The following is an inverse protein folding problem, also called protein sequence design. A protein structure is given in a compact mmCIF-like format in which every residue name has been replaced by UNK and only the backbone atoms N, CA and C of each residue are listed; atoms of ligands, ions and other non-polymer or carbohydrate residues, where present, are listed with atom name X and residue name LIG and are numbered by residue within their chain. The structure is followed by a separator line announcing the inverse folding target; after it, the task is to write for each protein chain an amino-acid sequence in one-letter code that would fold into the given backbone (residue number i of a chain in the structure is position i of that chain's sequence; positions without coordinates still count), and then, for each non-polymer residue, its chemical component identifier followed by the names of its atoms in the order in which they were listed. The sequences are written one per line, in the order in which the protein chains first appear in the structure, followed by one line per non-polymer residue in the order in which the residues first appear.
data_IF_310308934008
#
_entry.id   IF_310308934008
#
_cell.length_a   1.000
_cell.length_b   1.000
_cell.length_c   1.000
_cell.angle_alpha   90.00
_cell.angle_beta   90.00
_cell.angle_gamma   90.00
#
_symmetry.space_group_name_H-M   'P 1'
#
loop_
_entity.id
_entity.type
_entity.pdbx_description
1 polymer ?
#
# COMPACT_ATOMS: atom_id res chain seq x y z
N UNK A 1 -23.52 -4.98 15.62
CA UNK A 1 -23.13 -4.04 14.96
C UNK A 1 -22.43 -4.51 13.63
N UNK A 2 -21.54 -5.95 13.51
CA UNK A 2 -21.06 -6.80 13.27
C UNK A 2 -21.85 -7.29 11.64
N UNK A 3 -23.16 -7.70 12.17
CA UNK A 3 -23.83 -7.93 11.56
C UNK A 3 -24.28 -6.88 10.77
N UNK A 4 -24.75 -6.27 11.13
CA UNK A 4 -25.26 -4.98 10.50
C UNK A 4 -23.80 -4.43 9.21
N UNK A 5 -22.89 -4.27 9.09
CA UNK A 5 -21.87 -3.43 8.04
C UNK A 5 -21.65 -4.82 7.41
N UNK A 6 -21.34 -6.04 7.85
CA UNK A 6 -21.59 -7.84 6.91
C UNK A 6 -22.97 -7.43 5.93
N UNK A 7 -24.04 -7.24 6.53
CA UNK A 7 -25.27 -7.26 5.23
C UNK A 7 -25.41 -5.55 4.43
N UNK A 8 -24.92 -4.34 5.21
CA UNK A 8 -25.44 -3.27 5.00
C UNK A 8 -24.37 -2.85 3.75
N UNK A 9 -22.78 -2.94 4.07
CA UNK A 9 -21.54 -2.88 3.51
C UNK A 9 -21.53 -1.57 3.72
N UNK A 10 -21.73 -0.96 5.01
CA UNK A 10 -21.21 0.54 5.89
C UNK A 10 -21.17 0.42 7.13
N UNK A 11 -20.49 1.33 8.08
CA UNK A 11 -21.11 1.30 9.60
C UNK A 11 -22.21 2.28 9.67
N UNK A 12 -23.09 1.68 10.72
CA UNK A 12 -24.31 2.27 11.08
C UNK A 12 -23.69 3.87 11.95
N UNK A 13 -24.87 4.43 11.53
CA UNK A 13 -24.97 5.91 12.51
C UNK A 13 -24.52 5.97 14.14
N UNK A 14 -25.35 4.79 14.23
CA UNK A 14 -25.66 4.99 15.89
C UNK A 14 -26.03 3.22 16.24
N UNK A 15 -25.80 3.35 17.24
CA UNK A 15 -26.25 1.74 18.09
C UNK A 15 -27.20 2.03 19.36
N UNK A 16 -27.96 0.80 19.15
CA UNK A 16 -29.12 1.23 20.71
C UNK A 16 -28.29 0.17 21.48
N UNK A 17 -27.95 0.92 22.67
CA UNK A 17 -28.00 0.08 24.17
C UNK A 17 -28.68 0.61 25.22
N UNK A 18 -29.48 -0.58 25.89
CA UNK A 18 -29.71 -0.27 27.00
C UNK A 18 -31.14 1.30 26.27
N UNK A 19 -31.86 1.41 25.22
CA UNK A 19 -32.63 2.50 24.86
C UNK A 19 -32.55 3.20 24.28
N UNK A 20 -30.54 3.66 24.53
CA UNK A 20 -30.01 5.03 23.96
C UNK A 20 -29.02 4.81 22.70
N UNK A 21 -29.81 5.62 22.06
CA UNK A 21 -29.02 5.71 20.42
C UNK A 21 -27.43 6.11 20.99
N UNK A 22 -25.78 5.33 20.49
CA UNK A 22 -25.02 5.70 20.95
C UNK A 22 -24.32 6.14 19.58
N UNK A 23 -23.91 7.03 19.28
CA UNK A 23 -22.91 6.96 18.17
C UNK A 23 -21.44 6.28 17.97
N UNK A 24 -20.77 6.11 16.60
CA UNK A 24 -20.05 5.23 16.63
C UNK A 24 -18.69 5.69 17.05
N UNK A 25 -18.39 6.65 17.14
CA UNK A 25 -16.74 7.43 18.27
C UNK A 25 -17.41 7.05 19.63
N UNK A 26 -18.52 7.10 20.68
CA UNK A 26 -19.03 6.61 21.65
C UNK A 26 -18.60 5.03 21.80
N UNK A 27 -19.33 4.61 20.78
CA UNK A 27 -18.81 3.07 20.73
C UNK A 27 -17.83 2.16 20.21
N UNK A 28 -16.74 2.88 19.61
CA UNK A 28 -15.60 2.53 19.81
C UNK A 28 -14.87 2.70 21.00
N UNK A 29 -14.91 3.74 21.53
CA UNK A 29 -14.48 4.00 22.99
C UNK A 29 -15.16 2.40 23.97
N UNK A 30 -16.03 2.57 24.35
CA UNK A 30 -16.73 1.23 24.92
C UNK A 30 -16.25 -0.14 24.17
N UNK A 31 -16.33 -0.21 23.20
CA UNK A 31 -15.87 -1.44 22.31
C UNK A 31 -14.43 -1.82 23.18
N UNK A 32 -13.24 -0.68 23.35
CA UNK A 32 -12.20 -0.95 23.42
C UNK A 32 -11.97 -1.11 24.82
N UNK A 33 -12.50 -0.15 25.71
CA UNK A 33 -12.63 -0.08 26.96
C UNK A 33 -13.20 -1.71 27.71
N UNK A 34 -13.85 -1.92 26.90
CA UNK A 34 -14.56 -3.44 27.41
C UNK A 34 -13.80 -4.49 27.33
N UNK A 35 -12.90 -4.54 26.25
CA UNK A 35 -12.80 -5.34 25.86
C UNK A 35 -11.15 -5.42 26.78
N UNK A 36 -10.35 -4.72 27.29
CA UNK A 36 -9.76 -4.12 28.22
C UNK A 36 -10.10 -4.84 29.57
N UNK A 37 -10.68 -4.20 29.79
CA UNK A 37 -12.01 -4.59 30.94
C UNK A 37 -12.23 -6.23 30.92
N UNK A 38 -12.42 -7.08 29.81
CA UNK A 38 -12.82 -8.56 30.28
C UNK A 38 -11.21 -8.96 30.49
N UNK A 39 -10.46 -8.59 29.47
CA UNK A 39 -9.06 -8.94 29.49
C UNK A 39 -8.27 -9.25 31.05
N UNK A 40 -8.81 -8.44 31.63
CA UNK A 40 -8.38 -7.91 33.11
C UNK A 40 -8.99 -7.83 34.57
N UNK A 41 -9.85 -9.01 34.19
CA UNK A 41 -11.40 -9.63 34.74
C UNK A 41 -11.62 -7.97 35.63
N UNK A 42 -11.60 -6.83 35.08
CA UNK A 42 -12.32 -6.45 35.91
C UNK A 42 -13.73 -5.73 35.39
N UNK A 43 -14.90 -5.98 36.26
CA UNK A 43 -15.69 -5.90 36.31
C UNK A 43 -16.70 -4.84 36.73
N UNK A 44 -16.05 -3.61 36.97
CA UNK A 44 -16.60 -2.67 37.67
C UNK A 44 -17.75 -2.16 36.18
N UNK A 45 -18.54 -1.09 36.25
CA UNK A 45 -19.30 -0.09 35.31
C UNK A 45 -18.65 0.48 34.08
N UNK A 46 -19.21 0.22 33.23
CA UNK A 46 -17.94 1.13 32.14
C UNK A 46 -19.13 2.44 31.93
N UNK A 47 -18.82 3.42 32.30
CA UNK A 47 -19.69 4.44 31.92
C UNK A 47 -19.89 4.97 30.20
N UNK A 48 -20.62 5.50 29.83
CA UNK A 48 -20.94 5.74 28.17
C UNK A 48 -21.05 7.33 28.53
N UNK A 49 -19.96 7.39 27.23
CA UNK A 49 -19.75 9.16 27.39
C UNK A 49 -19.85 9.40 25.74
N UNK A 50 -20.62 10.57 25.30
CA UNK A 50 -20.70 10.77 24.44
C UNK A 50 -20.00 11.64 23.75
N UNK A 51 -18.95 12.58 24.20
CA UNK A 51 -18.49 13.34 23.80
C UNK A 51 -17.50 13.48 22.56
N UNK A 52 -17.03 11.82 22.03
CA UNK A 52 -15.87 11.96 21.09
C UNK A 52 -16.48 12.01 20.09
N UNK A 53 -16.26 13.07 18.95
CA UNK A 53 -16.11 13.19 17.65
C UNK A 53 -15.61 12.41 16.71
N UNK A 54 -16.09 12.46 15.57
CA UNK A 54 -15.83 11.46 14.38
C UNK A 54 -14.21 11.36 13.99
N UNK A 55 -13.54 10.48 13.48
CA UNK A 55 -12.36 10.94 12.75
C UNK A 55 -12.71 12.23 11.35
N UNK A 56 -10.87 12.47 11.24
CA UNK A 56 -11.09 13.58 10.06
C UNK A 56 -10.86 12.94 8.97
N UNK A 57 -9.65 11.77 8.73
CA UNK A 57 -9.24 11.37 7.27
C UNK A 57 -9.44 10.46 7.67
N UNK A 58 -10.06 9.14 8.06
CA UNK A 58 -9.66 8.04 8.02
C UNK A 58 -9.25 6.99 6.82
N UNK A 59 -8.12 6.15 7.39
CA UNK A 59 -7.54 5.37 5.99
C UNK A 59 -7.39 3.99 6.36
N UNK A 60 -7.60 3.11 5.74
CA UNK A 60 -7.38 1.59 5.87
C UNK A 60 -6.55 0.77 4.71
N UNK A 61 -5.63 0.39 4.89
CA UNK A 61 -4.75 -0.11 4.29
C UNK A 61 -3.90 -1.73 5.21
N UNK A 62 -5.27 -2.10 5.70
CA UNK A 62 -4.53 -3.46 6.10
C UNK A 62 -4.58 -4.98 5.36
N UNK A 63 -3.82 -5.75 5.08
CA UNK A 63 -3.53 -7.13 4.32
C UNK A 63 -3.97 -8.13 5.37
N UNK A 64 -4.25 -9.11 4.43
CA UNK A 64 -5.43 -10.36 4.96
C UNK A 64 -3.98 -10.81 6.50
N UNK A 65 -4.46 -11.25 7.87
CA UNK A 65 -3.42 -11.53 8.67
C UNK A 65 -4.14 -11.68 9.85
N UNK A 66 -3.76 -12.39 10.66
CA UNK A 66 -4.13 -12.21 12.02
C UNK A 66 -3.28 -11.27 13.18
N UNK A 67 -3.57 -10.75 14.01
CA UNK A 67 -3.61 -10.44 15.24
C UNK A 67 -4.00 -11.13 16.35
N UNK A 68 -2.98 -10.82 17.53
CA UNK A 68 -3.00 -11.71 18.44
C UNK A 68 -3.90 -10.82 19.57
N UNK A 69 -4.37 -11.69 20.74
CA UNK A 69 -4.74 -11.01 21.68
C UNK A 69 -3.93 -10.21 22.48
N UNK A 70 -2.81 -10.46 22.66
CA UNK A 70 -2.04 -9.53 23.02
C UNK A 70 -1.53 -8.00 22.61
N UNK A 71 -1.19 -8.27 21.50
CA UNK A 71 -1.47 -7.05 20.19
C UNK A 71 -2.73 -6.50 20.08
N UNK A 72 -4.18 -6.68 20.25
CA UNK A 72 -5.38 -6.12 19.81
C UNK A 72 -5.87 -5.71 21.00
N UNK A 73 -5.27 -6.63 22.11
CA UNK A 73 -5.51 -5.57 24.18
C UNK A 73 -4.57 -4.29 23.89
N UNK A 74 -3.52 -4.64 23.74
CA UNK A 74 -2.60 -3.06 23.60
C UNK A 74 -3.42 -2.00 22.79
N UNK A 75 -3.35 -2.41 21.73
CA UNK A 75 -4.21 -1.27 20.80
C UNK A 75 -4.96 -0.76 20.92
N UNK A 76 -5.81 -1.68 22.19
CA UNK A 76 -7.46 -0.94 22.85
C UNK A 76 -7.22 0.10 23.51
N UNK A 77 -6.25 -0.23 24.23
CA UNK A 77 -5.83 0.63 25.46
C UNK A 77 -4.97 1.50 24.80
N UNK A 78 -4.15 2.09 23.58
CA UNK A 78 -3.99 2.75 23.11
C UNK A 78 -4.92 3.60 22.13
N UNK A 79 -5.77 3.24 21.77
CA UNK A 79 -7.09 3.45 21.44
C UNK A 79 -8.00 4.59 22.25
N UNK A 80 -8.28 4.17 23.06
CA UNK A 80 -8.75 4.59 24.57
C UNK A 80 -8.33 5.86 25.03
N UNK A 81 -7.08 5.60 25.48
CA UNK A 81 -5.99 7.03 25.71
C UNK A 81 -6.13 7.87 24.60
N UNK A 82 -5.99 7.53 23.41
CA UNK A 82 -5.80 8.84 22.62
C UNK A 82 -7.81 9.42 22.61
N UNK A 83 -8.42 8.29 22.81
CA UNK A 83 -10.17 8.93 22.86
C UNK A 83 -9.82 10.05 23.82
N UNK A 84 -9.44 9.65 25.25
CA UNK A 84 -9.57 10.18 26.33
C UNK A 84 -9.07 11.95 26.18
N UNK A 85 -8.12 11.61 25.14
CA UNK A 85 -6.88 12.97 25.54
C UNK A 85 -7.54 13.59 24.74
N UNK A 86 -8.21 13.16 23.49
CA UNK A 86 -7.83 14.14 22.43
C UNK A 86 -9.62 14.10 22.29
N UNK A 87 -10.56 13.81 22.71
CA UNK A 87 -12.44 13.67 22.68
C UNK A 87 -12.36 13.48 21.26
N UNK A 88 -11.79 12.61 20.24
CA UNK A 88 -11.68 12.21 19.29
C UNK A 88 -11.57 11.17 19.06
N UNK A 89 -12.35 9.95 18.10
CA UNK A 89 -11.97 8.69 17.39
C UNK A 89 -10.47 9.04 16.62
N UNK A 90 -9.86 7.87 16.80
CA UNK A 90 -8.36 7.97 15.94
C UNK A 90 -9.11 7.80 14.29
N UNK A 91 -8.05 8.04 13.61
CA UNK A 91 -8.30 8.25 12.01
C UNK A 91 -7.75 6.84 11.82
N UNK A 92 -7.14 5.94 12.31
CA UNK A 92 -6.44 4.73 12.15
C UNK A 92 -5.41 4.46 13.31
N UNK A 93 -4.95 3.04 13.04
CA UNK A 93 -3.88 2.42 13.72
C UNK A 93 -2.93 2.18 13.16
N UNK A 94 -1.46 2.20 13.85
CA UNK A 94 -0.59 1.54 12.87
C UNK A 94 0.12 0.31 13.14
N UNK A 95 0.07 -0.15 14.48
CA UNK A 95 0.51 -1.16 15.22
C UNK A 95 0.24 -2.33 14.62
N UNK A 96 -0.85 -3.18 13.52
CA UNK A 96 -1.37 -4.26 13.87
C UNK A 96 0.09 -4.91 12.80
N UNK A 97 0.79 -4.38 12.09
CA UNK A 97 1.96 -4.80 11.50
C UNK A 97 1.50 -5.51 10.46
N UNK A 98 0.27 -5.64 9.91
CA UNK A 98 -0.37 -6.52 8.45
C UNK A 98 -0.75 -5.59 7.45
N UNK A 99 0.12 -3.90 7.82
CA UNK A 99 -0.16 -3.01 6.94
C UNK A 99 -0.05 -1.31 7.71
N UNK A 100 -0.22 -0.31 6.82
CA UNK A 100 0.38 0.87 7.58
C UNK A 100 -1.05 1.57 8.05
N UNK A 101 -2.05 2.06 7.59
CA UNK A 101 -3.52 2.10 8.32
C UNK A 101 -4.38 1.32 8.82
N UNK A 102 -4.90 0.97 9.96
CA UNK A 102 -6.10 0.09 10.51
C UNK A 102 -7.13 1.06 10.57
N UNK A 103 -8.16 1.57 9.93
CA UNK A 103 -9.15 2.17 9.64
C UNK A 103 -9.89 2.29 10.86
N UNK A 104 -10.34 3.93 11.06
CA UNK A 104 -11.94 3.86 12.07
C UNK A 104 -13.01 2.51 11.82
N UNK A 105 -13.43 2.54 10.66
CA UNK A 105 -14.65 1.77 10.36
C UNK A 105 -13.87 0.34 10.60
N UNK A 106 -13.02 0.30 10.12
CA UNK A 106 -12.10 -1.18 10.41
C UNK A 106 -11.57 -1.93 12.07
N UNK A 107 -11.57 -1.03 12.62
CA UNK A 107 -11.19 -1.35 14.19
C UNK A 107 -12.88 -1.57 14.73
N UNK A 108 -13.68 -0.42 14.45
CA UNK A 108 -15.19 -1.01 15.37
C UNK A 108 -15.58 -1.93 14.84
N UNK A 109 -15.29 -2.48 13.17
CA UNK A 109 -15.58 -3.89 12.70
C UNK A 109 -15.23 -5.01 13.25
N UNK A 110 -14.15 -5.33 13.63
CA UNK A 110 -12.69 -5.83 14.26
C UNK A 110 -13.14 -6.06 16.02
N UNK A 111 -13.40 -5.16 16.47
CA UNK A 111 -13.59 -5.43 17.89
C UNK A 111 -15.14 -5.63 18.30
N UNK A 112 -16.10 -5.21 17.41
CA UNK A 112 -17.35 -6.29 17.26
C UNK A 112 -17.33 -7.13 17.32
N UNK A 113 -16.46 -7.76 16.35
CA UNK A 113 -15.91 -9.19 16.02
C UNK A 113 -15.40 -9.87 17.15
N UNK A 114 -14.62 -9.52 17.95
CA UNK A 114 -14.36 -9.82 18.91
C UNK A 114 -14.79 -9.93 19.83
N UNK A 115 -15.47 -8.90 20.77
CA UNK A 115 -16.97 -9.09 21.77
C UNK A 115 -18.21 -10.03 21.55
N UNK A 116 -18.43 -10.34 19.77
CA UNK A 116 -19.35 -11.25 19.37
C UNK A 116 -18.40 -12.91 19.86
N UNK A 117 -17.23 -12.71 19.41
CA UNK A 117 -16.94 -13.87 19.57
C UNK A 117 -16.90 -14.29 21.21
N UNK A 118 -15.98 -13.31 21.92
CA UNK A 118 -16.39 -13.32 23.34
C UNK A 118 -18.16 -13.34 24.31
N UNK A 119 -18.59 -13.00 23.63
CA UNK A 119 -20.45 -13.30 24.11
C UNK A 119 -20.66 -14.97 23.78
N UNK A 120 -20.31 -15.30 23.07
CA UNK A 120 -20.86 -16.96 22.32
C UNK A 120 -19.84 -17.79 23.15
N UNK A 121 -17.99 -17.57 23.56
CA UNK A 121 -17.53 -18.33 24.06
C UNK A 121 -17.19 -18.29 25.23
N UNK A 122 -17.29 -17.38 26.01
CA UNK A 122 -16.96 -16.71 27.11
C UNK A 122 -15.33 -16.31 27.54
N UNK A 123 -14.85 -16.14 26.40
CA UNK A 123 -13.55 -16.03 25.97
C UNK A 123 -12.98 -15.48 25.08
N UNK A 124 -11.81 -14.40 25.37
CA UNK A 124 -11.40 -13.36 24.49
C UNK A 124 -10.58 -14.07 23.18
N UNK A 125 -11.04 -14.14 21.90
CA UNK A 125 -10.00 -14.70 20.70
C UNK A 125 -8.72 -14.77 20.78
N UNK A 126 -7.82 -16.15 20.93
CA UNK A 126 -6.18 -15.84 20.62
C UNK A 126 -6.22 -15.21 19.41
N UNK A 127 -6.87 -15.16 18.38
CA UNK A 127 -6.10 -14.21 17.59
C UNK A 127 -7.69 -13.88 16.96
N UNK A 128 -7.42 -12.90 16.04
CA UNK A 128 -8.68 -12.53 15.48
C UNK A 128 -8.29 -11.67 14.34
N UNK A 129 -8.39 -12.22 12.69
CA UNK A 129 -8.50 -12.26 11.42
C UNK A 129 -8.88 -10.80 11.41
N UNK A 130 -7.76 -9.94 10.31
CA UNK A 130 -8.34 -8.61 9.89
C UNK A 130 -8.13 -8.30 8.38
N UNK A 131 -8.57 -7.65 7.31
CA UNK A 131 -8.34 -7.62 6.14
C UNK A 131 -9.10 -6.01 5.65
N UNK A 132 -8.75 -5.77 4.63
CA UNK A 132 -8.53 -4.50 4.30
C UNK A 132 -10.12 -4.02 4.52
N UNK A 133 -10.44 -2.71 4.89
CA UNK A 133 -11.95 -2.17 5.13
C UNK A 133 -12.99 -2.72 3.57
N UNK A 134 -12.34 -1.95 2.77
CA UNK A 134 -12.90 -2.17 1.54
C UNK A 134 -13.22 -3.80 0.96
N UNK A 135 -12.17 -5.21 0.90
CA UNK A 135 -12.56 -6.24 1.05
C UNK A 135 -13.60 -6.89 1.83
N UNK A 136 -13.81 -6.08 3.11
CA UNK A 136 -14.89 -6.25 4.27
C UNK A 136 -16.56 -5.86 3.37
N UNK A 137 -16.53 -4.72 3.38
CA UNK A 137 -17.82 -4.22 2.54
C UNK A 137 -18.17 -4.77 1.10
N UNK A 138 -17.15 -5.27 0.56
CA UNK A 138 -17.08 -5.45 -0.65
C UNK A 138 -16.52 -7.04 -1.17
N UNK A 139 -16.91 -8.18 -0.27
CA UNK A 139 -16.14 -9.00 -0.32
C UNK A 139 -16.10 -9.84 -1.74
N UNK A 140 -16.89 -9.50 -2.52
CA UNK A 140 -17.19 -10.07 -4.21
C UNK A 140 -16.54 -9.19 -5.02
N UNK A 141 -16.38 -7.82 -4.97
CA UNK A 141 -15.99 -6.75 -5.63
C UNK A 141 -14.89 -6.13 -5.90
N UNK A 142 -14.79 -5.79 -6.96
CA UNK A 142 -13.44 -5.52 -7.64
C UNK A 142 -12.73 -3.93 -6.71
N UNK A 143 -12.53 -3.89 -5.32
CA UNK A 143 -12.13 -3.13 -4.63
C UNK A 143 -10.40 -2.73 -4.41
N UNK A 144 -10.02 -3.91 -5.76
CA UNK A 144 -9.01 -3.35 -6.32
C UNK A 144 -9.43 -4.29 -7.88
N UNK A 145 -7.89 -2.87 -8.34
CA UNK A 145 -7.96 -3.17 -10.23
C UNK A 145 -6.85 -4.31 -10.18
N UNK A 146 -6.58 -5.22 -11.18
CA UNK A 146 -5.38 -6.00 -11.33
C UNK A 146 -4.58 -5.51 -11.41
N UNK A 147 -3.18 -6.39 -11.22
CA UNK A 147 -2.25 -6.18 -11.09
C UNK A 147 -1.18 -6.76 -12.49
N UNK A 148 -0.36 -6.15 -13.16
CA UNK A 148 0.40 -6.64 -14.17
C UNK A 148 1.61 -6.91 -13.53
N UNK A 149 2.62 -7.51 -13.12
CA UNK A 149 4.26 -7.49 -13.03
C UNK A 149 5.03 -7.53 -14.32
N UNK A 150 5.44 -6.76 -14.69
CA UNK A 150 6.92 -6.66 -15.47
C UNK A 150 7.96 -6.97 -14.64
N UNK A 151 9.26 -7.46 -15.35
CA UNK A 151 10.50 -7.29 -15.34
C UNK A 151 11.21 -7.16 -16.51
N UNK A 152 12.74 -6.35 -16.32
CA UNK A 152 13.62 -6.65 -17.84
C UNK A 152 14.60 -7.78 -17.29
N UNK A 153 15.18 -8.01 -18.00
CA UNK A 153 16.68 -8.60 -18.03
C UNK A 153 17.61 -8.79 -17.06
N UNK A 154 16.82 -8.61 -15.37
CA UNK A 154 17.96 -8.04 -14.45
C UNK A 154 18.94 -9.31 -14.03
N UNK A 155 18.25 -10.52 -13.87
CA UNK A 155 19.35 -11.94 -13.22
C UNK A 155 19.17 -13.21 -14.25
N UNK A 156 19.25 -13.73 -13.97
CA UNK A 156 18.52 -15.28 -14.65
C UNK A 156 17.02 -14.95 -15.25
N UNK A 157 17.00 -16.02 -16.31
CA UNK A 157 15.71 -16.20 -16.74
C UNK A 157 14.84 -16.91 -15.52
N UNK A 158 15.25 -18.00 -14.87
CA UNK A 158 14.36 -18.27 -13.71
C UNK A 158 14.48 -18.21 -12.13
N UNK A 159 15.53 -16.57 -11.88
CA UNK A 159 15.45 -16.09 -10.78
C UNK A 159 14.26 -14.86 -10.92
N UNK A 160 13.96 -14.20 -12.41
CA UNK A 160 13.61 -13.39 -12.56
C UNK A 160 12.16 -13.81 -12.62
N UNK A 161 11.46 -14.71 -13.19
CA UNK A 161 10.11 -15.35 -13.03
C UNK A 161 10.01 -15.84 -11.53
N UNK A 162 10.81 -16.15 -11.07
CA UNK A 162 10.59 -16.55 -9.50
C UNK A 162 10.55 -15.69 -8.45
N UNK A 163 10.78 -14.01 -9.02
CA UNK A 163 10.75 -12.92 -8.20
C UNK A 163 9.67 -12.27 -8.48
N UNK A 164 9.01 -12.54 -9.80
CA UNK A 164 7.65 -11.83 -9.75
C UNK A 164 6.58 -12.94 -9.48
N UNK A 165 6.38 -14.32 -9.82
CA UNK A 165 5.47 -15.13 -9.13
C UNK A 165 5.59 -15.30 -7.74
N UNK A 166 6.74 -15.27 -6.91
CA UNK A 166 6.68 -14.68 -4.91
C UNK A 166 5.76 -13.45 -5.00
N UNK A 167 6.17 -12.12 -5.59
CA UNK A 167 5.11 -11.55 -5.21
C UNK A 167 4.08 -11.44 -5.58
N UNK A 168 3.34 -12.14 -6.91
CA UNK A 168 2.23 -12.77 -7.26
C UNK A 168 1.94 -13.27 -6.13
N UNK A 169 2.39 -14.65 -5.72
CA UNK A 169 1.67 -15.37 -4.60
C UNK A 169 1.53 -14.64 -3.18
N UNK A 170 2.50 -13.49 -2.73
CA UNK A 170 1.90 -12.55 -1.47
C UNK A 170 1.01 -12.01 -1.77
N UNK A 171 0.52 -11.25 -3.68
CA UNK A 171 -0.83 -10.01 -3.47
C UNK A 171 -1.73 -11.19 -3.33
N UNK A 172 -2.15 -12.70 -3.77
CA UNK A 172 -2.96 -13.26 -3.70
C UNK A 172 -3.50 -13.79 -2.81
N UNK A 173 -2.68 -14.11 -1.78
CA UNK A 173 -2.47 -14.38 0.06
C UNK A 173 -3.65 -13.00 0.30
N UNK A 174 -2.90 -11.81 -0.10
CA UNK A 174 -4.08 -10.41 0.49
C UNK A 174 -4.94 -9.94 -0.45
N UNK A 175 -5.52 -11.21 -1.60
CA UNK A 175 -6.95 -10.80 -2.49
C UNK A 175 -6.63 -9.87 -3.21
N UNK A 176 -5.57 -10.04 -3.75
CA UNK A 176 -5.18 -9.09 -5.02
C UNK A 176 -5.00 -10.05 -6.10
N UNK A 177 -5.48 -9.64 -7.41
CA UNK A 177 -5.96 -10.61 -8.66
C UNK A 177 -3.88 -9.72 -9.20
N UNK A 178 -3.36 -10.78 -9.17
CA UNK A 178 -2.03 -10.64 -10.11
C UNK A 178 -1.66 -11.04 -11.46
N UNK A 179 -1.09 -10.54 -11.97
CA UNK A 179 0.05 -11.39 -13.22
C UNK A 179 0.93 -10.90 -13.34
N UNK A 180 1.98 -12.08 -13.20
CA UNK A 180 3.16 -12.34 -13.94
C UNK A 180 3.34 -12.25 -15.04
N UNK A 181 3.64 -10.83 -15.45
CA UNK A 181 2.75 -10.56 -17.23
C UNK A 181 4.36 -10.68 -18.12
N UNK A 182 5.54 -10.93 -18.01
CA UNK A 182 6.24 -10.64 -19.05
C UNK A 182 7.94 -10.15 -18.35
N UNK A 183 8.69 -11.07 -18.48
CA UNK A 183 10.12 -10.74 -18.49
C UNK A 183 11.23 -10.17 -19.98
N UNK A 184 11.63 -9.05 -19.75
CA UNK A 184 12.52 -8.58 -20.99
C UNK A 184 12.16 -7.17 -20.97
N UNK A 185 13.36 -7.11 -22.27
CA UNK A 185 13.23 -5.36 -22.67
C UNK A 185 11.91 -4.98 -23.07
N UNK A 186 11.63 -3.54 -22.56
CA UNK A 186 10.21 -3.14 -23.42
C UNK A 186 8.82 -3.31 -22.94
N UNK A 187 9.24 -4.41 -21.64
CA UNK A 187 7.95 -5.25 -21.23
C UNK A 187 6.92 -4.43 -20.93
N UNK A 188 7.45 -3.54 -19.92
CA UNK A 188 6.77 -1.90 -19.66
C UNK A 188 6.24 -1.29 -20.44
N UNK A 189 6.35 -1.47 -21.68
CA UNK A 189 5.79 -0.93 -22.56
C UNK A 189 4.59 -1.48 -23.10
N UNK A 190 5.20 -3.23 -23.41
CA UNK A 190 4.15 -4.09 -23.94
C UNK A 190 2.74 -4.60 -23.08
N UNK A 191 2.99 -4.78 -22.19
CA UNK A 191 1.70 -4.75 -21.06
C UNK A 191 0.99 -3.39 -21.44
N UNK A 192 0.72 -2.55 -21.07
CA UNK A 192 0.06 -1.38 -21.48
C UNK A 192 -0.60 -1.14 -23.11
N UNK A 193 -0.02 -1.79 -24.06
CA UNK A 193 0.06 -1.89 -25.18
C UNK A 193 -1.26 -3.17 -25.46
N UNK A 194 -1.74 -4.12 -24.49
CA UNK A 194 -1.93 -4.49 -25.33
C UNK A 194 -3.52 -5.14 -24.80
N UNK A 195 -4.47 -5.52 -25.76
CA UNK A 195 -5.54 -5.41 -25.54
C UNK A 195 -6.35 -5.86 -24.85
N UNK A 196 -5.29 -7.33 -24.18
CA UNK A 196 -5.85 -8.30 -23.34
C UNK A 196 -6.05 -7.79 -21.85
N UNK A 197 -5.18 -6.75 -21.70
CA UNK A 197 -5.15 -5.82 -20.33
C UNK A 197 -5.92 -4.74 -20.32
N UNK A 198 -7.05 -5.09 -19.23
CA UNK A 198 -7.76 -3.82 -18.96
C UNK A 198 -6.76 -2.02 -18.64
N UNK A 199 -8.19 -1.30 -19.44
CA UNK A 199 -7.58 -0.21 -19.17
C UNK A 199 -7.04 0.41 -17.78
N UNK A 200 -7.92 0.53 -16.95
CA UNK A 200 -7.95 0.40 -14.93
C UNK A 200 -6.85 -0.55 -14.57
N UNK A 201 -6.14 -0.68 -14.95
CA UNK A 201 -5.30 -1.95 -14.11
C UNK A 201 -3.87 -0.97 -13.32
N UNK A 202 -2.99 -1.64 -12.70
CA UNK A 202 -2.07 -1.13 -12.03
C UNK A 202 -0.62 -1.63 -12.33
N UNK A 203 -0.04 -1.49 -13.06
CA UNK A 203 1.43 -1.78 -14.17
C UNK A 203 2.47 -1.59 -13.36
N UNK A 204 3.01 -3.02 -11.92
CA UNK A 204 4.24 -2.70 -11.89
C UNK A 204 5.36 -3.17 -12.37
N UNK A 205 6.63 -2.14 -13.04
CA UNK A 205 7.43 -2.34 -14.08
C UNK A 205 8.68 -2.38 -12.45
N UNK A 206 9.39 -3.47 -12.59
CA UNK A 206 10.73 -4.00 -12.02
C UNK A 206 12.07 -3.95 -13.34
N UNK A 207 12.99 -3.08 -12.78
CA UNK A 207 14.27 -2.36 -13.34
C UNK A 207 15.37 -2.87 -12.39
N UNK A 208 16.20 -3.64 -12.97
CA UNK A 208 17.78 -3.72 -13.07
C UNK A 208 18.70 -2.73 -13.08
N UNK A 209 18.80 -1.49 -13.64
CA UNK A 209 19.17 -0.78 -13.86
C UNK A 209 18.29 0.42 -14.81
N UNK A 210 18.86 1.54 -14.14
CA UNK A 210 18.22 2.92 -14.43
C UNK A 210 18.43 3.40 -15.24
N UNK A 211 17.75 3.45 -16.15
CA UNK A 211 17.79 4.67 -18.00
C UNK A 211 17.15 5.75 -17.97
N UNK A 212 18.39 6.65 -18.17
CA UNK A 212 17.52 8.06 -17.85
C UNK A 212 16.72 7.87 -19.51
N UNK A 213 16.78 7.25 -20.53
CA UNK A 213 15.46 7.66 -21.44
C UNK A 213 14.49 7.24 -21.22
N UNK A 214 14.36 6.00 -20.45
CA UNK A 214 13.01 5.54 -19.91
C UNK A 214 12.36 6.29 -19.08
N UNK A 215 13.39 6.80 -18.36
CA UNK A 215 12.68 7.61 -17.23
C UNK A 215 12.17 9.03 -17.71
N UNK A 216 12.55 9.90 -18.40
CA UNK A 216 12.72 10.46 -19.60
C UNK A 216 11.28 10.51 -20.26
N UNK A 217 11.31 9.62 -21.10
CA UNK A 217 10.27 8.79 -21.92
C UNK A 217 8.71 8.85 -20.92
N UNK A 218 8.71 8.33 -19.78
CA UNK A 218 7.63 8.07 -18.94
C UNK A 218 7.06 9.77 -19.26
N UNK A 219 7.36 10.59 -18.60
CA UNK A 219 7.22 11.80 -18.90
C UNK A 219 6.73 12.62 -19.84
N UNK A 220 6.76 12.08 -21.38
CA UNK A 220 6.32 12.70 -22.52
C UNK A 220 5.14 12.14 -22.74
N UNK A 221 4.51 12.76 -23.43
CA UNK A 221 2.89 13.23 -24.22
C UNK A 221 2.85 11.77 -24.80
N UNK A 222 3.33 11.44 -25.38
CA UNK A 222 2.98 10.16 -25.96
C UNK A 222 3.11 8.66 -25.11
N UNK A 223 3.77 8.54 -24.29
CA UNK A 223 3.85 7.93 -23.14
C UNK A 223 2.24 7.34 -22.45
N UNK A 224 2.34 9.36 -21.60
CA UNK A 224 0.85 9.28 -21.26
C UNK A 224 -0.26 9.24 -22.05
N UNK A 225 -0.33 9.10 -23.26
CA UNK A 225 -1.71 8.57 -24.35
C UNK A 225 -1.62 7.05 -23.91
N UNK A 226 -0.22 6.80 -24.38
CA UNK A 226 -0.34 5.11 -24.34
C UNK A 226 -0.65 4.46 -23.01
N UNK A 227 -0.13 5.10 -22.08
CA UNK A 227 -0.72 4.22 -20.53
C UNK A 227 -2.30 4.67 -20.77
N UNK A 228 -2.61 5.62 -20.76
CA UNK A 228 -4.19 5.82 -20.52
C UNK A 228 -4.27 6.33 -19.11
N UNK A 229 -5.56 5.51 -18.59
CA UNK A 229 -5.62 5.74 -17.29
C UNK A 229 -4.95 4.10 -16.04
N UNK A 230 -4.01 3.37 -16.89
CA UNK A 230 -3.13 2.96 -16.49
C UNK A 230 -2.59 3.32 -15.48
N UNK A 231 -2.26 3.03 -13.77
CA UNK A 231 -1.18 3.33 -13.20
C UNK A 231 0.01 2.42 -13.39
N UNK A 232 1.38 3.30 -12.65
CA UNK A 232 2.66 2.76 -12.99
C UNK A 232 3.11 2.33 -11.72
N UNK A 233 3.57 1.62 -11.12
CA UNK A 233 4.78 1.66 -10.37
C UNK A 233 5.83 1.54 -10.82
N UNK A 234 7.08 1.74 -10.28
CA UNK A 234 8.44 1.32 -10.36
C UNK A 234 9.27 1.18 -9.40
N UNK A 235 9.82 0.19 -9.91
CA UNK A 235 10.52 -0.88 -8.57
C UNK A 235 12.19 -0.72 -8.85
N UNK A 236 12.96 -0.15 -8.62
CA UNK A 236 14.39 -0.04 -9.22
C UNK A 236 14.97 -0.92 -7.94
N UNK A 237 15.40 -2.18 -8.33
CA UNK A 237 16.39 -3.46 -7.36
C UNK A 237 17.85 -2.99 -7.69
N UNK A 238 18.15 -2.21 -6.68
CA UNK A 238 19.39 -1.70 -6.38
C UNK A 238 20.66 -3.11 -5.46
N UNK A 239 21.76 -3.18 -5.39
CA UNK A 239 21.75 -3.57 -6.47
C UNK A 239 20.98 -4.64 -7.63
N UNK A 240 21.18 -4.58 -9.02
CA UNK A 240 21.75 -3.81 -9.91
C UNK A 240 21.74 -2.17 -10.32
N UNK A 241 20.84 -2.00 -9.85
CA UNK A 241 20.41 -0.55 -10.59
C UNK A 241 20.85 0.21 -9.64
N UNK A 242 21.28 0.97 -10.19
CA UNK A 242 21.44 2.69 -9.28
C UNK A 242 20.20 3.34 -8.26
N UNK A 243 20.58 3.90 -7.72
CA UNK A 243 20.33 4.82 -6.53
C UNK A 243 19.57 6.33 -7.32
N UNK A 244 18.49 6.74 -8.08
CA UNK A 244 17.85 7.50 -8.88
C UNK A 244 17.40 8.46 -7.57
N UNK A 245 17.32 8.14 -6.41
CA UNK A 245 17.43 9.32 -5.16
C UNK A 245 18.92 9.78 -5.00
N UNK A 246 19.57 9.23 -5.07
CA UNK A 246 21.09 9.40 -5.05
C UNK A 246 22.09 8.82 -5.94
N UNK A 247 21.94 9.32 -7.26
CA UNK A 247 22.93 8.42 -8.56
C UNK A 247 24.67 8.97 -7.97
N UNK A 248 25.54 7.95 -8.47
CA UNK A 248 26.62 8.05 -8.48
C UNK A 248 27.41 9.65 -8.93
N UNK A 249 26.32 10.13 -10.02
CA UNK A 249 27.36 10.98 -10.73
C UNK A 249 26.40 12.04 -10.62
N UNK A 250 27.43 13.59 -11.13
CA UNK A 250 26.57 15.04 -10.98
C UNK A 250 26.23 15.66 -12.51
N UNK A 251 25.20 16.12 -12.64
CA UNK A 251 25.05 17.54 -13.54
C UNK A 251 26.05 18.57 -13.57
N UNK A 252 26.43 19.67 -14.62
CA UNK A 252 26.72 20.30 -14.27
C UNK A 252 26.62 21.72 -13.42
N UNK A 253 25.53 21.26 -12.65
CA UNK A 253 25.19 22.19 -11.69
C UNK A 253 25.41 21.59 -9.80
N UNK A 254 25.78 20.50 -10.09
CA UNK A 254 26.39 19.64 -9.21
C UNK A 254 24.46 18.88 -8.49
N UNK A 255 24.01 18.60 -9.38
CA UNK A 255 22.78 18.31 -9.01
C UNK A 255 22.94 16.51 -9.56
N UNK A 256 21.82 15.27 -8.29
CA UNK A 256 21.99 13.93 -9.16
C UNK A 256 22.08 14.21 -10.16
N UNK A 257 22.27 13.47 -11.18
CA UNK A 257 22.11 12.90 -12.33
C UNK A 257 22.77 11.47 -13.34
N UNK A 258 21.39 10.80 -13.73
CA UNK A 258 21.25 9.62 -14.56
C UNK A 258 22.23 10.27 -15.62
N UNK A 259 23.38 9.73 -16.04
CA UNK A 259 24.02 9.32 -17.23
C UNK A 259 23.04 8.73 -18.77
N UNK A 260 23.17 8.89 -19.74
CA UNK A 260 22.18 7.90 -20.89
C UNK A 260 23.09 6.72 -20.72
N UNK A 261 22.32 5.56 -20.76
CA UNK A 261 22.69 4.45 -20.55
C UNK A 261 24.43 4.00 -21.54
N UNK A 262 24.65 3.27 -21.63
CA UNK A 262 25.90 2.59 -22.32
C UNK A 262 25.31 1.92 -23.84
N UNK A 263 24.18 1.41 -24.03
CA UNK A 263 23.20 0.00 -24.50
C UNK A 263 22.05 0.89 -25.17
N UNK A 264 21.86 2.02 -24.93
CA UNK A 264 21.03 2.63 -25.38
C UNK A 264 21.06 3.67 -26.80
N UNK A 265 20.83 2.59 -27.66
CA UNK A 265 20.70 3.53 -28.95
C UNK A 265 19.55 4.13 -29.50
N UNK A 266 18.73 4.49 -27.75
CA UNK A 266 17.39 6.11 -28.13
C UNK A 266 18.68 7.03 -28.84
N UNK A 267 18.06 7.12 -30.11
CA UNK A 267 18.66 8.62 -31.06
C UNK A 267 18.98 9.71 -30.32
N UNK A 268 20.41 10.17 -29.52
CA UNK A 268 21.11 10.62 -28.42
C UNK A 268 20.42 11.90 -28.50
N UNK A 269 19.69 12.64 -28.94
CA UNK A 269 19.00 13.85 -28.83
C UNK A 269 17.69 14.17 -27.82
N UNK A 270 16.86 13.10 -27.75
CA UNK A 270 16.22 13.38 -26.97
C UNK A 270 16.41 13.88 -25.21
N UNK A 271 16.87 13.28 -24.43
CA UNK A 271 17.76 13.88 -23.05
C UNK A 271 18.06 15.20 -23.20
N UNK A 272 17.12 16.00 -21.95
CA UNK A 272 17.14 17.38 -21.79
C UNK A 272 18.82 17.90 -21.05
N UNK A 273 18.94 16.67 -20.41
CA UNK A 273 20.20 17.47 -19.06
C UNK A 273 21.60 16.87 -19.68
N UNK A 274 22.74 18.02 -19.18
CA UNK A 274 24.07 17.80 -19.24
C UNK A 274 24.58 17.45 -18.17
N UNK A 275 25.41 16.17 -17.95
CA UNK A 275 26.08 16.05 -17.35
C UNK A 275 27.23 14.87 -17.10
N UNK A 276 27.93 14.67 -15.76
CA UNK A 276 29.38 13.72 -16.04
C UNK A 276 29.04 12.32 -15.43
N UNK A 277 29.25 11.62 -16.59
CA UNK A 277 29.41 9.69 -16.10
C UNK A 277 30.43 9.40 -14.58
N UNK A 278 30.56 8.15 -14.85
CA UNK A 278 31.50 7.88 -13.83
C UNK A 278 33.22 8.06 -14.27
N UNK A 279 33.19 8.57 -15.69
CA UNK A 279 34.22 8.46 -16.43
C UNK A 279 34.96 9.68 -15.82
N UNK A 280 34.18 10.54 -15.75
CA UNK A 280 34.04 11.88 -15.81
C UNK A 280 34.18 13.06 -17.23
N UNK A 281 33.47 11.77 -17.70
CA UNK A 281 33.25 12.74 -19.29
C UNK A 281 31.88 13.58 -19.18
N UNK A 282 31.66 14.70 -20.09
CA UNK A 282 30.45 15.36 -20.25
C UNK A 282 29.48 14.57 -20.86
N UNK A 283 28.42 14.05 -20.71
CA UNK A 283 27.17 13.66 -21.32
C UNK A 283 25.66 13.88 -21.15
N UNK A 284 24.70 13.50 -22.19
CA UNK A 284 23.54 13.95 -22.01
C UNK A 284 22.90 12.22 -20.91
N UNK A 285 21.91 13.42 -20.33
CA UNK A 285 21.24 12.17 -18.92
C UNK A 285 20.44 13.57 -18.65
N UNK A 286 19.51 12.85 -17.43
CA UNK A 286 18.46 12.94 -16.73
C UNK A 286 18.95 13.80 -15.27
N UNK A 287 18.79 14.95 -14.67
CA UNK A 287 19.09 15.89 -13.66
C UNK A 287 18.00 15.17 -12.46
N UNK A 288 18.23 14.98 -11.58
CA UNK A 288 17.03 15.10 -10.44
C UNK A 288 16.05 13.46 -10.97
N UNK A 289 16.26 12.46 -11.44
CA UNK A 289 14.96 11.35 -12.32
C UNK A 289 14.39 11.11 -11.17
N UNK A 290 14.13 10.73 -9.97
CA UNK A 290 13.57 11.14 -8.70
C UNK A 290 12.76 12.04 -8.97
N UNK A 291 13.14 13.27 -9.19
CA UNK A 291 12.18 14.52 -8.93
C UNK A 291 11.30 14.72 -9.94
N UNK A 292 12.38 14.42 -11.15
CA UNK A 292 11.41 14.11 -12.41
C UNK A 292 10.20 13.40 -12.60
N UNK A 293 10.26 11.67 -12.00
CA UNK A 293 9.30 10.83 -12.07
C UNK A 293 8.11 11.14 -11.44
N UNK A 294 8.53 11.86 -9.80
CA UNK A 294 7.44 12.47 -8.77
C UNK A 294 6.97 13.79 -9.42
N UNK A 295 7.23 14.60 -10.15
CA UNK A 295 6.41 15.65 -10.58
C UNK A 295 5.91 15.13 -11.93
N UNK A 296 5.75 14.07 -12.32
CA UNK A 296 5.13 13.46 -13.65
C UNK A 296 4.09 12.57 -13.30
N UNK A 297 3.89 12.55 -11.95
CA UNK A 297 3.17 11.54 -11.38
C UNK A 297 3.42 10.47 -11.24
N UNK A 298 3.87 9.95 -11.11
CA UNK A 298 4.94 8.08 -11.31
C UNK A 298 5.36 8.14 -9.64
N UNK A 299 4.78 7.46 -8.77
CA UNK A 299 5.10 6.64 -7.62
C UNK A 299 6.21 5.52 -7.94
N UNK A 300 7.58 5.64 -7.11
CA UNK A 300 8.54 4.28 -6.99
C UNK A 300 8.95 3.60 -6.07
N UNK A 301 9.65 2.46 -5.90
CA UNK A 301 10.77 2.39 -4.79
C UNK A 301 12.05 1.76 -5.18
N UNK A 302 13.24 2.54 -4.65
CA UNK A 302 14.23 1.48 -5.20
C UNK A 302 14.34 0.68 -3.95
N UNK A 303 15.07 -0.60 -3.91
CA UNK A 303 15.08 -1.48 -2.73
C UNK A 303 15.75 -2.94 -3.15
N UNK A 304 16.85 -3.46 -2.41
CA UNK A 304 17.69 -4.72 -2.50
C UNK A 304 16.34 -5.37 -2.65
N UNK A 305 16.84 -6.86 -3.52
CA UNK A 305 15.89 -7.53 -3.45
C UNK A 305 15.65 -8.47 -2.61
N UNK A 306 13.77 -8.03 -2.04
CA UNK A 306 13.29 -8.49 -1.06
C UNK A 306 12.12 -8.42 -1.18
N UNK A 307 11.72 -9.77 -1.88
CA UNK A 307 10.16 -9.55 -2.51
C UNK A 307 8.79 -9.57 -2.18
N UNK A 308 9.03 -9.37 -0.53
CA UNK A 308 7.73 -9.45 0.47
C UNK A 308 8.25 -7.52 0.78
N UNK A 309 8.95 -7.33 0.55
CA UNK A 309 8.84 -5.48 0.47
C UNK A 309 8.12 -5.74 -0.28
N UNK A 310 8.70 -5.44 -1.69
CA UNK A 310 8.09 -5.33 -3.06
C UNK A 310 6.17 -5.56 -3.19
N UNK A 311 6.12 -6.94 -2.56
CA UNK A 311 4.35 -6.92 -2.51
C UNK A 311 4.39 -6.10 -1.72
N UNK A 312 4.55 -5.75 -0.55
CA UNK A 312 3.82 -4.48 0.90
C UNK A 312 3.93 -3.54 -0.28
N UNK A 313 4.82 -3.19 -0.85
CA UNK A 313 4.86 -1.50 -1.43
C UNK A 313 3.75 -1.75 -2.13
N UNK A 314 3.95 -2.51 -3.83
CA UNK A 314 2.70 -3.08 -4.47
C UNK A 314 1.29 -3.08 -3.86
N UNK A 315 0.94 -3.61 -2.97
CA UNK A 315 -0.48 -3.46 -1.89
C UNK A 315 -1.05 -2.06 -1.58
N UNK A 316 0.44 -1.56 -0.60
CA UNK A 316 -0.03 0.42 -0.64
C UNK A 316 -0.68 0.60 -1.57
N UNK A 317 0.69 0.79 -2.78
CA UNK A 317 0.12 1.82 -4.09
C UNK A 317 -1.04 1.05 -4.43
N UNK A 318 -1.73 0.33 -4.27
CA UNK A 318 -2.97 0.02 -5.09
C UNK A 318 -3.70 0.26 -4.24
N UNK A 319 -4.24 0.06 -2.68
CA UNK A 319 -5.02 0.60 -1.90
C UNK A 319 -4.66 2.11 -1.67
N UNK A 320 -3.81 3.11 -1.74
CA UNK A 320 -3.29 4.43 -1.28
C UNK A 320 -3.59 5.41 -2.49
#
# INVERSE_FOLDING_TARGET
VKTYIETNKKLPNTVKINGIDVPMPAFLQLLTTVTQKIHNNDHTPTPLSDIYKKPTAPLDCQRIGNISLSNYVEIAGQIQRYMDRNLQAPNYSTKTGLGTYWGYENIIYTYSKILDTYNKSGVLPANIEIKLWKAIIDPNGSWNKPVYITTDNIYTNTKDWNMMNEIVGYLANWGVNAVAWGRGPNTHCTVIKNDSVPENVLVVDIFGGACAATIYEMGLNYYKCWKGIAEIFTIWIKPPSWDIRNCPTRDIYGRNFLPIAWDDNFSGNILPDWGYNTKGKLVKGLSNPDKYMEKHGYKFMVTEYNTLKMAQAIYEQLIL
#
